data_IF_331060617077
#
_entry.id   IF_331060617077
#
_cell.length_a   1.000
_cell.length_b   1.000
_cell.length_c   1.000
_cell.angle_alpha   90.00
_cell.angle_beta   90.00
_cell.angle_gamma   90.00
#
_symmetry.space_group_name_H-M   'P 1'
#
loop_
_entity.id
_entity.type
_entity.pdbx_description
1 polymer ?
#
# COMPACT_ATOMS: atom_id res chain seq x y z
N UNK A 1 -9.03 36.87 72.00
CA UNK A 1 -10.52 36.90 71.01
C UNK A 1 -9.85 36.03 70.16
N UNK A 2 -10.69 34.74 69.48
CA UNK A 2 -10.65 33.84 69.16
C UNK A 2 -12.15 34.05 67.45
N UNK A 3 -10.93 34.41 66.73
CA UNK A 3 -12.29 34.17 65.34
C UNK A 3 -12.09 32.41 64.67
N UNK A 4 -12.86 32.37 64.89
CA UNK A 4 -13.43 30.97 64.04
C UNK A 4 -13.76 31.92 62.23
N UNK A 5 -12.66 30.88 61.68
CA UNK A 5 -13.10 31.31 59.78
C UNK A 5 -13.71 29.66 59.78
N UNK A 6 -14.82 29.84 59.10
CA UNK A 6 -14.99 28.44 58.55
C UNK A 6 -14.22 27.98 57.29
N UNK A 7 -14.08 26.97 56.76
CA UNK A 7 -13.56 25.90 55.36
C UNK A 7 -13.86 26.40 54.31
N UNK A 8 -13.21 26.27 53.30
CA UNK A 8 -13.36 26.59 52.15
C UNK A 8 -12.76 25.06 51.48
N UNK A 9 -13.10 24.08 51.30
CA UNK A 9 -12.46 22.88 50.93
C UNK A 9 -12.59 23.06 49.54
N UNK A 10 -11.28 23.51 48.76
CA UNK A 10 -11.53 23.18 47.24
C UNK A 10 -11.70 21.89 47.15
N UNK A 11 -12.75 21.48 45.95
CA UNK A 11 -13.18 20.49 45.19
C UNK A 11 -12.85 20.66 44.04
N UNK A 12 -11.68 20.51 43.80
CA UNK A 12 -11.23 20.15 42.51
C UNK A 12 -11.55 19.41 41.60
N UNK A 13 -12.67 19.32 40.74
CA UNK A 13 -13.48 18.66 40.15
C UNK A 13 -12.77 18.72 38.46
N UNK A 14 -11.35 18.19 38.76
CA UNK A 14 -11.11 17.69 37.17
C UNK A 14 -11.98 16.44 36.64
N UNK A 15 -13.02 17.40 35.39
CA UNK A 15 -13.50 16.79 34.39
C UNK A 15 -12.33 15.69 33.59
N UNK A 16 -11.72 14.65 33.92
CA UNK A 16 -11.00 13.82 32.97
C UNK A 16 -12.11 13.30 32.04
N UNK A 17 -12.60 14.52 31.40
CA UNK A 17 -13.40 13.93 29.92
C UNK A 17 -12.38 13.32 29.11
N UNK A 18 -12.68 12.09 29.36
CA UNK A 18 -11.89 10.52 28.61
C UNK A 18 -12.21 10.82 26.88
N UNK A 19 -11.53 11.96 26.61
CA UNK A 19 -11.73 12.13 25.20
C UNK A 19 -11.27 11.14 23.91
N UNK A 20 -11.94 9.58 24.25
CA UNK A 20 -10.80 8.41 23.77
C UNK A 20 -10.89 9.10 22.36
N UNK A 21 -9.50 8.61 21.75
CA UNK A 21 -9.32 9.08 20.09
C UNK A 21 -10.83 9.24 19.19
N UNK A 22 -11.10 10.03 18.27
CA UNK A 22 -11.92 10.11 17.70
C UNK A 22 -12.09 8.97 16.69
N UNK A 23 -13.04 7.76 16.89
CA UNK A 23 -13.38 6.78 15.76
C UNK A 23 -13.89 7.27 14.60
N UNK A 24 -12.59 7.81 14.00
CA UNK A 24 -12.69 8.09 13.02
C UNK A 24 -13.81 7.14 11.84
N UNK A 25 -14.86 7.36 11.41
CA UNK A 25 -15.64 6.89 10.10
C UNK A 25 -14.76 6.26 8.91
N UNK A 26 -14.48 4.96 8.73
CA UNK A 26 -14.05 4.87 7.57
C UNK A 26 -14.40 5.37 6.72
N UNK A 27 -13.59 5.29 5.67
CA UNK A 27 -14.25 5.82 3.71
C UNK A 27 -14.80 4.96 3.83
N UNK A 28 -14.78 3.61 3.67
CA UNK A 28 -16.21 2.32 3.46
C UNK A 28 -17.05 2.57 4.10
N UNK A 29 -17.38 2.90 5.50
CA UNK A 29 -18.38 2.86 6.19
C UNK A 29 -19.40 4.08 6.17
N UNK A 30 -18.53 5.35 5.86
CA UNK A 30 -19.33 6.70 5.09
C UNK A 30 -19.78 6.56 3.70
N UNK A 31 -19.18 5.80 2.89
CA UNK A 31 -19.97 5.03 1.36
C UNK A 31 -21.07 4.43 1.63
N UNK A 32 -21.16 3.55 2.53
CA UNK A 32 -21.80 2.93 2.81
C UNK A 32 -22.92 2.84 3.53
N UNK A 33 -23.08 4.32 4.56
CA UNK A 33 -23.96 4.90 5.25
C UNK A 33 -24.83 5.79 3.96
N UNK A 34 -23.76 6.47 3.56
CA UNK A 34 -24.38 7.15 2.18
C UNK A 34 -25.27 6.79 0.81
N UNK A 35 -24.82 5.41 0.72
CA UNK A 35 -25.25 4.30 -0.20
C UNK A 35 -26.76 4.23 0.28
N UNK A 36 -26.62 3.58 1.62
CA UNK A 36 -27.92 3.01 1.67
C UNK A 36 -28.93 4.60 2.36
N UNK A 37 -28.89 5.83 2.47
CA UNK A 37 -29.45 6.39 2.44
C UNK A 37 -29.93 7.31 0.93
N UNK A 38 -29.70 6.60 -0.12
CA UNK A 38 -30.16 6.83 -1.15
C UNK A 38 -29.05 7.81 -2.00
N UNK A 39 -28.21 7.90 -1.69
CA UNK A 39 -27.16 8.74 -2.43
C UNK A 39 -26.49 7.49 -3.57
N UNK A 40 -26.83 8.02 -4.83
CA UNK A 40 -26.32 7.10 -5.66
C UNK A 40 -25.08 7.35 -6.26
N UNK A 41 -24.45 8.44 -6.47
CA UNK A 41 -22.90 8.57 -6.10
C UNK A 41 -22.21 8.12 -5.42
N UNK A 42 -22.58 7.92 -3.95
CA UNK A 42 -21.79 7.33 -2.66
C UNK A 42 -22.17 5.47 -3.13
N UNK A 43 -22.84 5.15 -4.01
CA UNK A 43 -22.99 3.83 -3.85
C UNK A 43 -22.29 3.47 -4.87
N UNK A 44 -21.40 4.50 -6.30
CA UNK A 44 -20.78 4.07 -6.92
C UNK A 44 -19.46 4.00 -6.43
N UNK A 45 -19.35 5.14 -5.55
CA UNK A 45 -17.94 5.50 -4.62
C UNK A 45 -17.63 3.90 -3.36
N UNK A 46 -18.40 3.40 -3.20
CA UNK A 46 -18.50 2.55 -2.39
C UNK A 46 -17.96 1.04 -3.09
N UNK A 47 -19.22 0.78 -4.52
CA UNK A 47 -18.26 -0.26 -4.91
C UNK A 47 -17.14 -0.10 -5.81
N UNK A 48 -16.62 1.49 -6.45
CA UNK A 48 -15.28 1.37 -6.57
C UNK A 48 -13.78 0.85 -5.38
N UNK A 49 -14.87 1.50 -4.07
CA UNK A 49 -13.73 1.62 -2.80
C UNK A 49 -13.65 -0.37 -2.37
N UNK A 50 -15.12 -0.80 -2.63
CA UNK A 50 -14.88 -2.32 -2.55
C UNK A 50 -13.75 -3.06 -3.62
N UNK A 51 -13.94 -2.60 -4.80
CA UNK A 51 -13.07 -3.60 -5.76
C UNK A 51 -11.60 -2.84 -5.73
N UNK A 52 -10.77 -2.10 -5.22
CA UNK A 52 -9.71 -1.55 -4.59
C UNK A 52 -9.15 -2.09 -3.64
N UNK A 53 -10.06 -2.15 -2.41
CA UNK A 53 -9.96 -3.31 -1.64
C UNK A 53 -9.77 -4.86 -1.06
N UNK A 54 -10.56 -5.35 -2.15
CA UNK A 54 -10.45 -6.39 -2.84
C UNK A 54 -8.82 -6.91 -3.70
N UNK A 55 -8.59 -5.69 -4.36
CA UNK A 55 -7.49 -6.04 -5.17
C UNK A 55 -6.19 -5.65 -4.59
N UNK A 56 -6.63 -4.13 -3.61
CA UNK A 56 -5.13 -4.35 -2.70
C UNK A 56 -4.97 -5.57 -1.78
N UNK A 57 -5.89 -6.36 -1.55
CA UNK A 57 -5.82 -7.42 -0.58
C UNK A 57 -4.83 -8.71 -1.23
N UNK A 58 -5.40 -8.56 -2.45
CA UNK A 58 -4.94 -9.84 -3.86
C UNK A 58 -3.59 -9.18 -3.80
N UNK A 59 -3.46 -8.46 -4.24
CA UNK A 59 -1.21 -7.88 -4.30
C UNK A 59 -0.81 -7.62 -3.43
N UNK A 60 -1.49 -8.01 -1.88
CA UNK A 60 -0.84 -8.25 -0.56
C UNK A 60 -0.59 -9.73 -0.20
N UNK A 61 -1.38 -10.53 -0.36
CA UNK A 61 -1.52 -12.03 -0.79
C UNK A 61 -0.35 -12.66 -1.89
N UNK A 62 -0.51 -11.90 -3.08
CA UNK A 62 0.77 -12.21 -3.86
C UNK A 62 1.74 -11.93 -3.75
N UNK A 63 2.11 -10.80 -3.48
CA UNK A 63 3.26 -9.80 -3.13
C UNK A 63 4.06 -11.36 -2.06
N UNK A 64 3.42 -11.95 -0.90
CA UNK A 64 4.28 -12.61 -0.45
C UNK A 64 4.70 -14.61 -1.02
N UNK A 65 3.62 -14.70 -1.73
CA UNK A 65 3.57 -16.01 -2.30
C UNK A 65 4.56 -16.35 -3.73
N UNK A 66 4.50 -14.74 -4.58
CA UNK A 66 5.24 -14.85 -5.92
C UNK A 66 6.69 -15.06 -5.56
N UNK A 67 6.95 -14.40 -4.73
CA UNK A 67 9.10 -15.07 -4.36
C UNK A 67 9.17 -16.55 -4.22
N UNK A 68 8.08 -17.04 -3.52
CA UNK A 68 8.26 -18.75 -3.16
C UNK A 68 8.52 -19.67 -4.02
N UNK A 69 7.64 -19.05 -5.36
CA UNK A 69 7.26 -19.55 -6.63
C UNK A 69 8.92 -19.59 -7.84
N UNK A 70 9.96 -18.66 -7.09
CA UNK A 70 10.95 -18.34 -8.18
C UNK A 70 12.29 -18.51 -7.64
N UNK A 71 13.30 -19.07 -8.20
CA UNK A 71 14.67 -18.24 -7.56
C UNK A 71 15.38 -17.55 -7.75
N UNK A 72 14.91 -16.34 -6.22
CA UNK A 72 15.23 -14.89 -6.21
C UNK A 72 16.90 -15.19 -6.61
N UNK A 73 17.81 -15.74 -6.09
CA UNK A 73 19.33 -15.62 -6.31
C UNK A 73 19.47 -15.88 -8.22
N UNK A 74 18.84 -15.86 -8.50
CA UNK A 74 19.29 -15.58 -10.04
C UNK A 74 18.91 -14.01 -10.07
N UNK A 75 17.88 -13.06 -9.26
CA UNK A 75 17.43 -11.90 -9.44
C UNK A 75 18.78 -10.46 -8.25
N UNK A 76 19.70 -11.32 -8.05
CA UNK A 76 21.04 -10.54 -7.15
C UNK A 76 21.83 -10.41 -8.16
N UNK A 77 22.51 -9.41 -7.89
CA UNK A 77 23.66 -8.49 -9.19
C UNK A 77 24.67 -8.78 -7.85
N UNK A 78 24.54 -8.37 -6.36
CA UNK A 78 25.74 -9.46 -5.06
C UNK A 78 24.87 -10.06 -4.27
N UNK A 79 25.52 -9.77 -2.80
CA UNK A 79 24.66 -10.72 -2.07
C UNK A 79 23.61 -9.66 -1.32
N UNK A 80 23.47 -8.63 -1.45
CA UNK A 80 22.48 -7.44 -1.14
C UNK A 80 21.56 -6.59 -1.90
N UNK A 81 22.35 -6.54 -3.16
CA UNK A 81 21.14 -5.80 -4.16
C UNK A 81 20.80 -6.22 -5.23
N UNK A 82 19.50 -6.73 -5.62
CA UNK A 82 18.86 -7.23 -6.67
C UNK A 82 18.89 -6.61 -7.86
N UNK A 83 18.84 -7.48 -9.00
CA UNK A 83 18.48 -7.13 -9.91
C UNK A 83 17.04 -6.88 -10.47
N UNK A 84 16.67 -5.15 -10.08
CA UNK A 84 15.13 -4.88 -10.16
C UNK A 84 15.15 -4.88 -11.73
N UNK A 85 16.06 -4.54 -12.66
CA UNK A 85 15.78 -4.82 -13.81
C UNK A 85 15.16 -6.26 -14.76
N UNK A 86 15.55 -7.28 -14.18
CA UNK A 86 15.47 -8.08 -14.37
C UNK A 86 13.71 -8.85 -13.27
N UNK A 87 13.78 -8.52 -12.53
CA UNK A 87 12.88 -8.78 -11.70
C UNK A 87 11.23 -7.75 -12.16
N UNK A 88 11.33 -6.72 -12.61
CA UNK A 88 10.37 -6.15 -13.24
C UNK A 88 8.99 -7.07 -13.58
N UNK A 89 9.81 -7.56 -15.15
CA UNK A 89 9.11 -8.05 -15.67
C UNK A 89 8.42 -9.30 -15.40
N UNK A 90 8.98 -10.08 -14.53
CA UNK A 90 8.40 -10.83 -13.67
C UNK A 90 7.40 -10.89 -12.87
N UNK A 91 7.28 -9.78 -12.12
CA UNK A 91 6.56 -8.98 -11.31
C UNK A 91 4.82 -8.85 -12.34
N UNK A 92 5.36 -8.18 -13.07
CA UNK A 92 3.88 -7.53 -13.75
C UNK A 92 3.14 -8.36 -14.80
N UNK A 93 4.23 -9.85 -15.25
CA UNK A 93 3.29 -10.56 -15.76
C UNK A 93 2.37 -11.42 -14.58
N UNK A 94 3.01 -11.68 -13.23
CA UNK A 94 2.66 -12.12 -12.36
C UNK A 94 1.32 -11.46 -12.12
N UNK A 95 1.21 -10.46 -11.65
CA UNK A 95 0.27 -9.18 -11.34
C UNK A 95 -0.94 -9.53 -12.15
N UNK A 96 -1.04 -9.21 -13.70
CA UNK A 96 -1.79 -9.16 -14.31
C UNK A 96 -2.35 -10.66 -15.12
N UNK A 97 -1.53 -11.91 -14.40
CA UNK A 97 -1.80 -13.04 -14.20
C UNK A 97 -2.85 -13.48 -13.35
N UNK A 98 -2.77 -12.31 -12.42
CA UNK A 98 -3.11 -12.79 -11.02
C UNK A 98 -4.79 -11.67 -11.31
N UNK A 99 -4.46 -10.69 -11.87
CA UNK A 99 -5.70 -9.96 -12.03
C UNK A 99 -6.51 -10.53 -13.17
N UNK A 100 -6.48 -10.95 -14.14
CA UNK A 100 -6.81 -11.83 -14.88
C UNK A 100 -7.61 -12.90 -14.53
N UNK A 101 -7.39 -13.50 -13.47
CA UNK A 101 -8.01 -15.11 -13.13
C UNK A 101 -8.73 -14.44 -12.35
N UNK A 102 -8.90 -12.67 -11.21
CA UNK A 102 -9.79 -12.18 -10.72
C UNK A 102 -11.15 -11.45 -11.74
N UNK A 103 -10.70 -11.83 -13.27
CA UNK A 103 -12.08 -11.27 -14.17
C UNK A 103 -11.44 -10.27 -14.75
N UNK A 104 -9.98 -9.47 -14.92
CA UNK A 104 -9.44 -8.65 -14.92
C UNK A 104 -8.99 -8.68 -16.43
N UNK A 105 -9.63 -7.64 -17.65
CA UNK A 105 -9.19 -8.32 -18.92
C UNK A 105 -8.32 -6.74 -19.46
N UNK A 106 -7.28 -6.61 -18.53
CA UNK A 106 -6.23 -5.09 -18.64
C UNK A 106 -5.35 -6.46 -18.89
N UNK A 107 -4.18 -5.95 -19.59
CA UNK A 107 -2.70 -6.60 -19.98
C UNK A 107 -1.50 -5.73 -19.67
N UNK A 108 -0.51 -6.45 -19.24
CA UNK A 108 0.97 -5.43 -19.45
C UNK A 108 0.93 -5.20 -21.04
N UNK A 109 1.55 -3.81 -20.63
CA UNK A 109 2.22 -3.27 -22.04
C UNK A 109 3.80 -3.84 -22.01
N UNK A 110 3.83 -4.92 -22.93
CA UNK A 110 5.07 -5.54 -23.33
C UNK A 110 6.10 -4.55 -24.10
N UNK A 111 5.59 -3.76 -24.41
CA UNK A 111 6.65 -2.91 -25.49
C UNK A 111 7.15 -2.22 -24.37
N UNK A 112 6.50 -1.13 -23.16
CA UNK A 112 7.14 -0.43 -22.65
C UNK A 112 7.13 -1.44 -21.79
N UNK A 113 7.64 -2.53 -20.93
CA UNK A 113 8.27 -2.84 -19.67
C UNK A 113 9.47 -2.83 -19.59
N UNK A 114 10.62 -3.09 -20.79
CA UNK A 114 11.89 -3.06 -20.84
C UNK A 114 12.19 -2.00 -19.95
N UNK A 115 11.36 -0.41 -21.19
CA UNK A 115 11.92 0.39 -20.55
C UNK A 115 11.48 1.00 -19.07
N UNK A 116 10.57 0.73 -18.56
CA UNK A 116 10.05 0.97 -17.27
C UNK A 116 11.12 0.77 -16.08
N UNK A 117 11.25 -1.01 -16.73
CA UNK A 117 11.97 -1.86 -16.09
C UNK A 117 13.67 -1.24 -15.68
N UNK A 118 14.31 -0.68 -16.23
CA UNK A 118 15.51 -0.43 -16.77
C UNK A 118 15.35 1.37 -16.22
N UNK A 119 14.18 2.04 -16.40
CA UNK A 119 13.97 3.05 -15.67
C UNK A 119 13.85 2.96 -13.90
N UNK A 120 13.16 2.06 -13.30
CA UNK A 120 12.84 1.68 -12.21
C UNK A 120 14.32 1.16 -11.51
N UNK A 121 15.10 0.53 -12.21
CA UNK A 121 16.13 -0.14 -11.54
C UNK A 121 17.29 0.56 -11.65
N UNK A 122 17.01 1.80 -13.08
CA UNK A 122 18.28 3.11 -12.50
C UNK A 122 18.08 4.12 -11.69
N UNK A 123 16.96 4.19 -11.17
CA UNK A 123 16.40 4.94 -10.10
C UNK A 123 16.70 4.01 -8.84
N UNK A 124 16.38 3.09 -8.38
CA UNK A 124 16.77 2.99 -7.14
C UNK A 124 18.12 2.48 -7.04
N UNK A 125 19.33 1.43 -7.91
CA UNK A 125 19.92 0.77 -7.83
C UNK A 125 21.21 1.32 -8.43
N UNK A 126 21.00 1.78 -9.63
CA UNK A 126 22.31 3.03 -10.15
C UNK A 126 22.38 4.18 -9.75
N UNK A 127 21.67 5.25 -8.87
CA UNK A 127 21.09 6.50 -8.50
C UNK A 127 21.74 5.92 -6.83
N UNK A 128 21.65 4.78 -6.11
CA UNK A 128 22.65 4.37 -4.81
C UNK A 128 21.02 4.86 -4.18
N UNK A 129 19.97 5.03 -4.60
CA UNK A 129 18.87 5.75 -3.77
C UNK A 129 18.55 4.24 -2.97
N UNK A 130 17.36 4.54 -1.82
CA UNK A 130 16.98 3.66 -1.24
C UNK A 130 16.22 2.50 -2.12
N UNK A 131 16.12 1.32 -2.00
CA UNK A 131 15.04 0.17 -2.21
C UNK A 131 14.65 -0.88 -1.52
N UNK A 132 13.13 -1.20 -1.40
CA UNK A 132 12.72 -2.14 0.10
C UNK A 132 13.93 -2.83 0.24
N UNK A 133 13.98 -2.87 1.31
CA UNK A 133 14.98 -3.64 2.45
C UNK A 133 14.64 -4.17 3.23
N UNK A 134 15.19 -5.63 4.43
CA UNK A 134 14.71 -6.04 5.29
C UNK A 134 15.96 -5.16 6.28
N UNK A 135 15.65 -4.99 7.69
CA UNK A 135 16.85 -4.80 8.47
C UNK A 135 18.24 -5.31 8.21
N UNK A 136 18.44 -6.22 7.95
CA UNK A 136 19.43 -6.93 7.54
C UNK A 136 20.32 -6.30 6.28
N UNK A 137 19.48 -5.52 5.59
CA UNK A 137 19.68 -5.09 3.95
C UNK A 137 19.66 -6.22 3.05
N UNK A 138 18.80 -7.25 3.38
CA UNK A 138 18.75 -7.89 1.91
C UNK A 138 17.55 -7.72 1.25
N UNK A 139 16.76 -7.60 0.13
CA UNK A 139 16.15 -7.50 -0.44
C UNK A 139 14.72 -7.35 0.47
N UNK A 140 13.70 -7.04 0.55
CA UNK A 140 12.22 -7.09 0.71
C UNK A 140 11.51 -7.27 -0.21
N UNK A 141 11.81 -8.72 -0.91
CA UNK A 141 11.13 -9.15 -1.75
C UNK A 141 9.13 -8.98 -1.54
N UNK A 142 8.40 -9.01 -0.81
CA UNK A 142 7.21 -8.47 -0.69
C UNK A 142 7.15 -7.03 -1.06
N UNK A 143 7.78 -6.30 -0.53
CA UNK A 143 7.30 -4.96 -0.45
C UNK A 143 8.09 -4.74 -1.87
N UNK A 144 9.62 -5.17 -2.74
CA UNK A 144 10.09 -4.27 -4.14
C UNK A 144 8.37 -5.26 -5.23
N UNK A 145 8.16 -6.26 -4.80
CA UNK A 145 6.12 -6.84 -5.37
C UNK A 145 5.50 -5.35 -5.74
N UNK A 146 5.39 -5.18 -4.54
CA UNK A 146 4.30 -3.37 -4.40
C UNK A 146 4.75 -2.83 -4.94
N UNK A 147 5.69 -2.28 -4.77
CA UNK A 147 6.23 -0.79 -5.34
C UNK A 147 6.97 -1.02 -6.76
N UNK A 148 7.39 -2.80 -7.12
CA UNK A 148 7.43 -2.24 -9.03
C UNK A 148 5.74 -1.93 -9.82
N UNK A 149 4.50 -2.82 -9.13
CA UNK A 149 3.32 -2.62 -9.48
C UNK A 149 2.92 -1.15 -9.33
N UNK A 150 3.22 -0.47 -8.45
CA UNK A 150 2.95 1.19 -8.08
C UNK A 150 3.86 1.70 -9.27
N UNK A 151 4.79 1.66 -9.37
CA UNK A 151 6.11 2.68 -10.42
C UNK A 151 5.45 2.00 -11.58
N UNK A 152 4.65 0.84 -12.15
CA UNK A 152 3.98 0.26 -13.56
C UNK A 152 2.58 1.63 -13.89
N UNK A 153 1.57 1.38 -12.44
CA UNK A 153 0.43 2.03 -12.99
C UNK A 153 1.00 4.13 -12.34
N UNK A 154 2.01 4.33 -11.81
CA UNK A 154 2.19 5.52 -11.66
C UNK A 154 3.46 6.43 -11.73
N UNK A 155 3.65 6.01 -12.93
CA UNK A 155 5.18 6.12 -14.13
C UNK A 155 4.72 5.48 -15.28
N UNK A 156 5.11 4.26 -15.48
CA UNK A 156 5.36 3.67 -16.82
C UNK A 156 3.93 4.27 -17.70
N UNK A 157 2.82 3.88 -17.25
CA UNK A 157 1.63 4.30 -17.86
C UNK A 157 1.17 5.41 -17.63
N UNK A 158 1.62 6.75 -17.39
CA UNK A 158 1.05 8.09 -17.25
C UNK A 158 2.13 8.35 -18.39
N UNK A 159 0.59 9.03 -19.11
CA UNK A 159 1.54 9.53 -20.43
C UNK A 159 2.33 11.19 -20.05
N UNK A 160 3.45 10.90 -20.64
CA UNK A 160 4.34 11.97 -20.50
C UNK A 160 4.28 13.22 -21.19
#
# INVERSE_FOLDING_TARGET
MAFFMPAIKIITALFLLAAGPPQGVSMEDFYRHECEAGHQHACEKLAALSEGLMQQKRLEQRSTGFWKDINTQELMLDKKKPDLQDAYPLVMRDFFKMEAAAGSTEKPDEERLPQCAMHYHNHWINRKLWYPSNDDGTPDWPAIYIYIVDHYFGYCLRKQ
#
